data_IF_274382893331
#
_entry.id   IF_274382893331
#
_cell.length_a   1.000
_cell.length_b   1.000
_cell.length_c   1.000
_cell.angle_alpha   90.00
_cell.angle_beta   90.00
_cell.angle_gamma   90.00
#
_symmetry.space_group_name_H-M   'P 1'
#
loop_
_entity.id
_entity.type
_entity.pdbx_description
1 polymer ?
#
# COMPACT_ATOMS: atom_id res chain seq x y z
N UNK A 1 8.94 -38.82 -9.07
CA UNK A 1 8.16 -37.87 -8.18
C UNK A 1 7.70 -36.61 -8.14
N UNK A 2 7.67 -35.97 -9.39
CA UNK A 2 7.45 -34.50 -9.29
C UNK A 2 6.50 -33.62 -8.22
N UNK A 3 6.60 -32.37 -7.90
CA UNK A 3 5.23 -32.10 -7.03
C UNK A 3 4.97 -31.14 -8.44
N UNK A 4 3.41 -31.20 -8.42
CA UNK A 4 2.95 -30.22 -9.48
C UNK A 4 2.35 -29.01 -8.35
N UNK A 5 3.39 -28.42 -8.79
CA UNK A 5 3.01 -26.29 -8.35
C UNK A 5 1.48 -25.89 -9.06
N UNK A 6 1.06 -26.17 -8.11
CA UNK A 6 -0.70 -25.44 -8.58
C UNK A 6 -0.28 -24.36 -8.47
N UNK A 7 -0.06 -23.65 -8.61
CA UNK A 7 -0.21 -21.95 -8.82
C UNK A 7 -1.94 -22.04 -8.54
N UNK A 8 -2.39 -22.16 -7.87
CA UNK A 8 -3.80 -21.48 -7.83
C UNK A 8 -4.14 -20.09 -7.55
N UNK A 9 -4.24 -19.31 -8.50
CA UNK A 9 -4.38 -17.73 -8.11
C UNK A 9 -5.96 -17.51 -8.54
N UNK A 10 -6.57 -17.94 -7.65
CA UNK A 10 -8.29 -18.18 -7.69
C UNK A 10 -8.88 -16.23 -7.89
N UNK A 11 -10.05 -16.04 -8.41
CA UNK A 11 -10.01 -14.75 -8.83
C UNK A 11 -10.20 -14.35 -7.44
N UNK A 12 -10.74 -14.93 -6.36
CA UNK A 12 -11.04 -13.99 -5.18
C UNK A 12 -9.46 -13.84 -4.69
N UNK A 13 -8.89 -14.19 -4.61
CA UNK A 13 -7.20 -13.68 -4.24
C UNK A 13 -6.78 -12.66 -5.57
N UNK A 14 -7.24 -12.64 -6.48
CA UNK A 14 -6.68 -11.58 -7.31
C UNK A 14 -7.28 -9.83 -6.91
N UNK A 15 -8.85 -10.50 -6.58
CA UNK A 15 -9.78 -9.50 -6.12
C UNK A 15 -9.78 -8.85 -4.47
N UNK A 16 -8.93 -9.42 -3.65
CA UNK A 16 -9.33 -9.39 -2.63
C UNK A 16 -7.60 -8.33 -2.54
N UNK A 17 -6.72 -8.67 -3.50
CA UNK A 17 -5.16 -8.03 -3.41
C UNK A 17 -5.47 -6.80 -4.49
N UNK A 18 -6.55 -6.58 -5.39
CA UNK A 18 -6.90 -5.25 -6.08
C UNK A 18 -7.54 -4.29 -4.70
N UNK A 19 -8.70 -4.50 -4.05
CA UNK A 19 -9.35 -4.19 -2.85
C UNK A 19 -7.93 -3.62 -1.83
N UNK A 20 -7.49 -4.60 -1.23
CA UNK A 20 -5.95 -4.22 -0.52
C UNK A 20 -5.02 -2.99 -0.99
N UNK A 21 -5.27 -3.43 -2.43
CA UNK A 21 -4.25 -2.13 -3.22
C UNK A 21 -4.82 -1.15 -2.91
N UNK A 22 -6.30 -0.52 -3.12
CA UNK A 22 -6.93 0.13 -3.02
C UNK A 22 -7.52 0.89 -1.58
N UNK A 23 -7.09 0.06 -0.95
CA UNK A 23 -7.46 0.58 0.88
C UNK A 23 -5.65 0.94 0.88
N UNK A 24 -4.99 0.81 0.31
CA UNK A 24 -3.68 1.25 0.67
C UNK A 24 -3.47 2.27 0.12
N UNK A 25 -3.74 2.50 -0.99
CA UNK A 25 -3.45 3.81 -1.62
C UNK A 25 -4.44 4.96 -1.09
N UNK A 26 -5.96 4.49 -0.60
CA UNK A 26 -6.25 5.48 0.19
C UNK A 26 -5.70 5.78 1.35
N UNK A 27 -5.48 4.83 2.33
CA UNK A 27 -4.37 5.39 3.75
C UNK A 27 -3.36 6.67 3.19
N UNK A 28 -2.63 6.09 1.90
CA UNK A 28 -1.50 7.02 1.41
C UNK A 28 -2.05 8.54 1.16
N UNK A 29 -3.18 8.65 0.58
CA UNK A 29 -3.85 9.86 0.32
C UNK A 29 -4.33 10.22 1.53
N UNK A 30 -4.67 9.64 2.43
CA UNK A 30 -5.32 10.21 3.99
C UNK A 30 -3.86 10.77 4.92
N UNK A 31 -2.58 10.42 4.62
CA UNK A 31 -1.38 10.49 5.52
C UNK A 31 -1.06 11.74 4.69
N UNK A 32 -1.02 11.73 3.18
CA UNK A 32 -0.62 12.91 2.27
C UNK A 32 -1.24 14.31 2.56
N UNK A 33 -2.31 14.12 3.07
CA UNK A 33 -3.43 14.77 3.71
C UNK A 33 -3.34 15.70 4.85
N UNK A 34 -2.31 15.20 5.76
CA UNK A 34 -2.23 15.15 7.24
C UNK A 34 -1.24 16.48 7.20
N UNK A 35 -1.46 17.43 8.13
CA UNK A 35 -0.80 18.73 8.13
C UNK A 35 0.76 18.19 9.06
N UNK A 36 1.17 19.27 8.72
CA UNK A 36 2.95 19.12 9.03
C UNK A 36 3.16 18.87 10.64
N UNK A 37 2.25 19.72 11.20
CA UNK A 37 2.20 19.39 13.10
C UNK A 37 1.35 17.90 13.45
N UNK A 38 0.38 17.31 12.25
CA UNK A 38 0.31 15.87 12.90
C UNK A 38 1.17 14.74 12.31
N UNK A 39 2.15 14.76 11.01
CA UNK A 39 2.94 14.12 11.10
C UNK A 39 3.95 14.35 12.38
N UNK A 40 4.31 15.49 12.53
CA UNK A 40 5.20 15.56 13.70
C UNK A 40 5.03 14.98 14.84
N UNK A 41 3.59 14.73 15.15
CA UNK A 41 3.21 13.65 16.90
C UNK A 41 3.37 12.70 16.31
N UNK A 42 3.32 12.04 14.78
CA UNK A 42 3.98 10.66 14.98
C UNK A 42 4.93 10.31 13.91
N UNK A 43 6.05 11.34 14.62
CA UNK A 43 7.28 11.17 14.29
C UNK A 43 7.73 11.33 12.36
N UNK A 44 6.67 11.53 11.78
CA UNK A 44 7.37 11.32 10.46
C UNK A 44 6.96 12.84 9.73
N UNK A 45 8.22 12.57 8.53
CA UNK A 45 8.59 14.59 8.16
C UNK A 45 7.50 14.23 6.70
N UNK A 46 7.19 15.33 6.79
CA UNK A 46 6.51 15.52 4.85
C UNK A 46 7.05 14.53 3.43
N UNK A 47 8.61 15.64 3.78
CA UNK A 47 9.38 14.41 3.38
C UNK A 47 9.31 12.82 2.56
N UNK A 48 9.29 12.30 3.94
CA UNK A 48 9.24 11.32 3.99
C UNK A 48 7.95 10.32 3.74
N UNK A 49 6.81 11.13 4.28
CA UNK A 49 5.66 11.17 3.54
C UNK A 49 5.35 10.95 2.23
N UNK A 50 5.52 12.11 1.47
CA UNK A 50 5.50 12.48 0.11
C UNK A 50 6.88 11.31 -0.14
N UNK A 51 7.85 10.87 -0.17
CA UNK A 51 8.66 9.64 -0.69
C UNK A 51 7.51 8.44 -1.09
N UNK A 52 6.96 8.04 0.28
CA UNK A 52 6.23 6.79 0.50
C UNK A 52 5.23 7.01 -0.67
N UNK A 53 4.40 7.86 -0.72
CA UNK A 53 3.39 7.90 -1.79
C UNK A 53 3.41 8.53 -3.03
N UNK A 54 4.71 8.73 -3.05
CA UNK A 54 5.11 8.64 -4.89
C UNK A 54 5.41 7.08 -5.33
N UNK A 55 5.76 6.13 -4.51
CA UNK A 55 6.04 4.69 -4.54
C UNK A 55 4.92 4.36 -5.26
N UNK A 56 4.96 3.72 -6.65
CA UNK A 56 4.15 2.97 -7.37
C UNK A 56 3.09 1.89 -6.31
N UNK A 57 2.19 1.85 -6.98
CA UNK A 57 0.84 0.96 -5.86
C UNK A 57 1.31 -0.96 -6.01
N UNK A 58 2.81 -1.19 -7.27
CA UNK A 58 2.75 -2.06 -6.95
C UNK A 58 4.07 -2.59 -5.91
N UNK A 59 4.57 -1.74 -5.28
CA UNK A 59 5.96 -1.47 -4.48
C UNK A 59 5.99 -1.11 -3.25
N UNK A 60 5.78 -2.09 -2.38
CA UNK A 60 6.14 -1.77 -0.93
C UNK A 60 7.58 -1.65 -0.79
#
# INVERSE_FOLDING_TARGET
MAPRLRFNFSAVQLFDAIVAGIERQQQRRALARLDDHLLADIGRNRADVAAECDKPFWRD
#
